data_IF_563672028145
#
_entry.id   IF_563672028145
#
_cell.length_a   1.000
_cell.length_b   1.000
_cell.length_c   1.000
_cell.angle_alpha   90.00
_cell.angle_beta   90.00
_cell.angle_gamma   90.00
#
_symmetry.space_group_name_H-M   'P 1'
#
loop_
_entity.id
_entity.type
_entity.pdbx_description
1 polymer ?
#
# COMPACT_ATOMS: atom_id res chain seq x y z
N UNK A 1 -24.88 36.38 -76.25
CA UNK A 1 -24.99 35.45 -75.42
C UNK A 1 -24.12 34.11 -75.54
N UNK A 2 -23.18 34.19 -74.37
CA UNK A 2 -22.31 33.06 -73.81
C UNK A 2 -21.29 33.14 -73.10
N UNK A 3 -21.23 32.65 -71.84
CA UNK A 3 -20.77 33.43 -70.54
C UNK A 3 -18.70 32.71 -70.81
N UNK A 4 -18.25 33.17 -70.28
CA UNK A 4 -16.58 33.12 -70.52
C UNK A 4 -16.37 32.24 -68.87
N UNK A 5 -16.29 30.80 -68.99
CA UNK A 5 -15.40 30.17 -67.90
C UNK A 5 -14.67 30.73 -67.04
N UNK A 6 -14.80 31.13 -65.93
CA UNK A 6 -13.89 31.54 -65.23
C UNK A 6 -13.01 30.13 -64.50
N UNK A 7 -12.74 29.84 -64.93
CA UNK A 7 -11.79 28.20 -64.24
C UNK A 7 -11.14 29.07 -63.07
N UNK A 8 -11.95 28.82 -62.18
CA UNK A 8 -11.73 29.22 -60.72
C UNK A 8 -10.73 28.09 -59.99
N UNK A 9 -9.02 28.47 -60.13
CA UNK A 9 -8.21 27.56 -59.57
C UNK A 9 -8.47 27.41 -57.79
N UNK A 10 -9.19 26.20 -57.06
CA UNK A 10 -9.15 26.28 -55.32
C UNK A 10 -7.93 26.54 -55.20
N UNK A 11 -7.78 26.84 -53.92
CA UNK A 11 -6.62 27.38 -52.85
C UNK A 11 -6.37 25.65 -52.16
N UNK A 12 -5.35 25.16 -53.19
CA UNK A 12 -4.56 23.90 -52.22
C UNK A 12 -4.15 24.27 -50.40
N UNK A 13 -5.03 23.73 -49.76
CA UNK A 13 -4.80 23.94 -48.35
C UNK A 13 -3.41 22.93 -47.96
N UNK A 14 -2.33 23.89 -48.15
CA UNK A 14 -1.20 23.30 -47.34
C UNK A 14 -1.16 23.11 -46.13
N UNK A 15 -1.68 21.41 -45.56
CA UNK A 15 -1.69 21.24 -43.92
C UNK A 15 0.08 21.03 -43.48
N UNK A 16 0.53 22.15 -42.56
CA UNK A 16 1.30 22.06 -42.39
C UNK A 16 2.28 20.77 -42.11
N UNK A 17 3.36 20.48 -43.16
CA UNK A 17 3.42 19.05 -42.87
C UNK A 17 4.86 18.88 -41.74
N UNK A 18 4.36 18.58 -40.69
CA UNK A 18 5.05 18.83 -39.58
C UNK A 18 6.45 17.51 -39.98
N UNK A 19 7.62 18.16 -40.10
CA UNK A 19 8.59 17.37 -40.36
C UNK A 19 9.19 16.42 -39.45
N UNK A 20 9.61 15.52 -39.87
CA UNK A 20 9.82 14.12 -38.81
C UNK A 20 10.76 14.33 -37.63
N UNK A 21 11.62 15.65 -37.87
CA UNK A 21 12.76 16.20 -37.04
C UNK A 21 11.30 16.65 -35.41
N UNK A 22 10.40 16.91 -36.21
CA UNK A 22 9.41 17.08 -34.69
C UNK A 22 8.65 16.28 -34.00
N UNK A 23 8.72 15.44 -34.99
CA UNK A 23 7.99 14.04 -34.15
C UNK A 23 9.07 13.36 -33.19
N UNK A 24 10.30 13.25 -33.78
CA UNK A 24 11.19 12.69 -33.36
C UNK A 24 11.79 13.31 -31.73
N UNK A 25 11.14 14.79 -31.60
CA UNK A 25 11.65 15.28 -30.35
C UNK A 25 10.09 15.48 -29.56
N UNK A 26 8.60 15.00 -30.41
CA UNK A 26 8.03 14.71 -29.39
C UNK A 26 7.72 13.69 -28.49
N UNK A 27 8.97 12.14 -29.80
CA UNK A 27 8.45 10.99 -28.79
C UNK A 27 9.89 11.02 -27.79
N UNK A 28 11.16 11.71 -28.24
CA UNK A 28 12.07 11.99 -27.04
C UNK A 28 11.27 12.38 -25.52
N UNK A 29 10.94 14.09 -25.88
CA UNK A 29 10.38 14.23 -25.08
C UNK A 29 9.18 13.27 -24.22
N UNK A 30 8.15 12.67 -24.61
CA UNK A 30 7.22 11.59 -23.70
C UNK A 30 8.17 10.60 -23.52
N UNK A 31 9.09 10.21 -23.85
CA UNK A 31 10.09 8.87 -23.28
C UNK A 31 11.08 9.66 -21.91
N UNK A 32 11.85 10.81 -22.04
CA UNK A 32 12.25 11.70 -20.96
C UNK A 32 10.84 11.78 -19.53
N UNK A 33 9.68 12.22 -19.83
CA UNK A 33 8.70 12.26 -19.29
C UNK A 33 8.91 11.01 -18.61
N UNK A 34 8.36 10.06 -19.16
CA UNK A 34 7.70 8.82 -18.75
C UNK A 34 9.39 8.01 -17.71
N UNK A 35 10.54 8.54 -18.02
CA UNK A 35 11.63 7.83 -17.42
C UNK A 35 11.66 8.65 -16.39
N UNK A 36 11.49 9.79 -15.89
CA UNK A 36 11.67 10.40 -14.93
C UNK A 36 10.47 10.13 -13.86
N UNK A 37 9.04 9.69 -14.61
CA UNK A 37 8.02 9.54 -13.77
C UNK A 37 8.23 8.02 -12.92
N UNK A 38 8.85 7.34 -14.01
CA UNK A 38 9.05 6.14 -13.43
C UNK A 38 10.36 5.90 -12.51
N UNK A 39 11.66 6.73 -12.98
CA UNK A 39 12.78 7.38 -11.65
C UNK A 39 11.71 7.87 -10.08
N UNK A 40 11.01 8.58 -10.41
CA UNK A 40 10.10 8.81 -8.94
C UNK A 40 10.14 8.17 -8.18
N UNK A 41 9.12 6.83 -8.47
CA UNK A 41 8.72 5.93 -7.90
C UNK A 41 9.66 4.95 -7.71
N UNK A 42 11.24 4.92 -8.36
CA UNK A 42 11.99 3.99 -7.60
C UNK A 42 12.75 4.48 -6.19
N UNK A 43 12.74 6.32 -6.72
CA UNK A 43 13.18 7.20 -5.60
C UNK A 43 12.90 7.02 -4.75
N UNK A 44 11.13 6.84 -4.37
CA UNK A 44 10.39 6.13 -3.14
C UNK A 44 10.31 5.80 -2.14
N UNK A 45 11.48 5.78 -1.06
CA UNK A 45 11.94 4.81 -0.03
C UNK A 45 11.00 4.43 0.75
N UNK A 46 11.37 3.52 1.69
CA UNK A 46 10.55 3.03 2.76
C UNK A 46 10.15 4.16 3.55
N UNK A 47 8.51 4.57 3.62
CA UNK A 47 8.00 5.58 4.21
C UNK A 47 8.04 4.87 6.01
N UNK A 48 8.30 5.84 7.04
CA UNK A 48 8.04 5.08 8.24
C UNK A 48 6.79 5.63 9.15
N UNK A 49 6.18 5.36 9.47
CA UNK A 49 4.84 5.56 10.76
C UNK A 49 5.92 6.06 11.79
N UNK A 50 6.07 7.23 12.34
CA UNK A 50 6.87 7.36 13.49
C UNK A 50 6.69 6.52 14.91
N UNK A 51 5.00 6.33 15.51
CA UNK A 51 4.48 5.42 16.57
C UNK A 51 2.97 4.94 15.81
N UNK A 52 3.38 3.74 16.53
CA UNK A 52 1.87 2.90 16.05
C UNK A 52 2.19 2.17 17.80
N UNK A 53 0.72 1.73 18.21
CA UNK A 53 -0.06 1.62 19.63
C UNK A 53 -0.57 0.52 19.60
N UNK A 54 -0.07 -0.39 20.01
CA UNK A 54 -0.85 -1.61 20.04
C UNK A 54 -1.89 -2.10 21.59
N UNK A 55 -2.82 -2.57 21.68
CA UNK A 55 -3.66 -2.66 22.40
C UNK A 55 -4.27 -3.72 22.70
N UNK A 56 -3.46 -4.94 23.87
CA UNK A 56 -3.85 -6.03 23.88
C UNK A 56 -4.97 -6.33 25.39
N UNK A 57 -6.45 -5.99 25.47
CA UNK A 57 -6.79 -6.75 26.21
C UNK A 57 -7.09 -7.99 26.78
N UNK A 58 -6.54 -8.56 26.14
CA UNK A 58 -6.48 -9.94 26.42
C UNK A 58 -5.95 -10.74 27.65
N UNK A 59 -6.22 -11.78 27.94
CA UNK A 59 -5.73 -12.27 29.19
C UNK A 59 -4.32 -13.14 28.69
N UNK A 60 -3.38 -13.27 27.42
CA UNK A 60 -2.45 -13.73 26.89
C UNK A 60 -1.83 -13.05 26.19
N UNK A 61 -0.38 -13.00 26.17
CA UNK A 61 1.06 -12.40 25.55
C UNK A 61 0.64 -12.74 24.12
N UNK A 62 0.87 -11.59 23.07
CA UNK A 62 1.14 -12.41 21.69
C UNK A 62 2.28 -11.86 20.83
N UNK A 63 2.52 -12.04 20.37
CA UNK A 63 3.57 -11.57 19.00
C UNK A 63 2.94 -11.11 17.97
N UNK A 64 3.26 -10.47 17.33
CA UNK A 64 2.13 -9.08 16.26
C UNK A 64 3.25 -9.48 15.25
N UNK A 65 2.45 -9.72 14.16
CA UNK A 65 2.87 -9.26 12.79
C UNK A 65 2.41 -8.25 11.78
N UNK A 66 3.01 -7.95 10.79
CA UNK A 66 2.02 -6.60 9.78
C UNK A 66 2.03 -7.38 8.27
N UNK A 67 1.62 -7.18 7.45
CA UNK A 67 2.17 -6.94 5.96
C UNK A 67 0.90 -5.82 5.50
N UNK A 68 2.01 -5.14 4.28
CA UNK A 68 0.62 -4.32 3.41
C UNK A 68 -0.63 -5.40 2.63
N UNK A 69 -1.04 -4.66 1.57
CA UNK A 69 -1.76 -5.05 0.69
C UNK A 69 -1.80 -6.24 -0.15
N UNK A 70 -0.45 -6.06 -0.40
CA UNK A 70 0.28 -6.79 -1.71
C UNK A 70 0.80 -7.82 -1.29
N UNK A 71 0.53 -8.14 0.58
CA UNK A 71 1.45 -9.46 1.22
C UNK A 71 2.59 -9.60 0.55
N UNK A 72 4.18 -9.07 0.36
CA UNK A 72 4.75 -9.62 0.03
C UNK A 72 6.10 -10.14 0.93
N UNK A 73 5.35 -10.24 2.53
CA UNK A 73 6.37 -10.42 3.38
C UNK A 73 5.77 -10.08 4.52
N UNK A 74 5.90 -10.27 6.02
CA UNK A 74 5.15 -10.63 7.27
C UNK A 74 6.70 -9.43 8.08
N UNK A 75 6.41 -8.31 8.52
CA UNK A 75 6.80 -7.63 9.68
C UNK A 75 7.20 -8.18 11.12
N UNK A 76 7.81 -8.53 11.33
CA UNK A 76 7.39 -8.67 13.46
C UNK A 76 7.54 -7.38 14.11
N UNK A 77 6.35 -6.90 14.60
CA UNK A 77 6.47 -5.87 15.34
C UNK A 77 7.14 -6.30 16.55
N UNK A 78 6.80 -7.35 17.22
CA UNK A 78 7.31 -7.80 18.61
C UNK A 78 5.97 -8.06 19.20
N UNK A 79 6.53 -8.38 20.92
CA UNK A 79 5.97 -9.18 21.90
C UNK A 79 4.86 -7.81 22.12
N UNK A 80 3.21 -8.03 22.52
CA UNK A 80 2.38 -7.54 23.26
C UNK A 80 1.89 -8.13 24.32
N UNK A 81 2.40 -7.90 25.66
CA UNK A 81 1.96 -8.65 26.94
C UNK A 81 0.35 -8.30 27.00
N UNK A 82 0.00 -9.48 27.64
CA UNK A 82 -1.82 -9.60 28.28
C UNK A 82 -2.02 -8.45 29.26
N UNK A 83 -3.18 -7.90 28.64
CA UNK A 83 -3.67 -6.58 29.14
C UNK A 83 -3.18 -5.42 29.24
N UNK A 84 -1.49 -5.02 28.31
CA UNK A 84 -1.15 -4.45 27.76
C UNK A 84 -1.42 -3.59 26.85
N UNK A 85 -0.50 -2.31 27.10
CA UNK A 85 -0.80 -1.37 25.63
C UNK A 85 1.00 -1.04 25.58
N UNK A 86 1.54 -1.68 24.17
CA UNK A 86 2.66 -1.48 23.36
C UNK A 86 2.86 -0.56 22.90
N UNK A 87 3.85 0.54 22.85
CA UNK A 87 4.34 0.99 21.50
C UNK A 87 5.33 0.77 20.67
N UNK A 88 5.13 0.70 19.16
CA UNK A 88 6.61 0.25 18.19
C UNK A 88 6.83 2.02 18.07
N UNK A 89 7.98 2.28 17.96
CA UNK A 89 8.56 3.22 17.14
C UNK A 89 9.22 3.10 16.34
N UNK A 90 9.15 3.75 14.71
CA UNK A 90 9.62 3.72 13.79
C UNK A 90 9.05 3.01 12.83
N UNK A 91 7.63 2.17 12.71
CA UNK A 91 7.38 0.90 11.66
C UNK A 91 7.27 1.46 10.42
N UNK A 92 7.63 0.64 9.34
CA UNK A 92 7.99 0.31 8.32
C UNK A 92 6.26 0.60 7.99
N UNK A 93 6.16 1.71 7.06
CA UNK A 93 4.79 1.95 6.33
C UNK A 93 4.62 0.64 5.11
N UNK A 94 3.26 0.02 5.68
CA UNK A 94 3.15 -1.09 4.76
C UNK A 94 1.63 -0.26 3.68
N UNK A 95 1.44 1.08 3.36
CA UNK A 95 0.84 1.61 2.11
C UNK A 95 -0.44 2.06 2.49
N UNK A 96 -1.07 1.59 1.79
CA UNK A 96 -2.81 2.07 2.22
C UNK A 96 -3.61 1.07 3.05
N UNK A 97 -2.81 -0.35 3.01
CA UNK A 97 -3.72 -1.34 3.92
C UNK A 97 -2.85 -2.02 4.87
N UNK A 98 -3.10 -2.44 6.13
CA UNK A 98 -2.76 -2.93 6.98
C UNK A 98 -3.20 -3.94 7.47
N UNK A 99 -2.52 -4.92 7.21
CA UNK A 99 -3.04 -6.76 7.57
C UNK A 99 -1.75 -7.01 8.87
N UNK A 100 -2.95 -7.01 10.12
CA UNK A 100 -2.05 -7.46 11.45
C UNK A 100 -2.77 -9.18 11.81
N UNK A 101 -1.76 -9.42 12.32
CA UNK A 101 -2.11 -11.37 12.45
C UNK A 101 -1.10 -11.55 14.00
N UNK A 102 -1.81 -12.27 14.52
CA UNK A 102 -1.06 -12.66 15.53
C UNK A 102 0.25 -14.25 14.74
N UNK A 103 1.35 -14.33 15.20
CA UNK A 103 2.80 -14.35 14.41
C UNK A 103 2.62 -16.38 14.20
N UNK A 104 1.55 -16.86 15.45
CA UNK A 104 0.97 -18.26 15.41
C UNK A 104 -0.01 -18.41 14.43
N UNK A 105 -0.84 -17.19 13.76
CA UNK A 105 -1.58 -17.22 12.60
C UNK A 105 -3.24 -17.41 13.48
N UNK A 106 -3.17 -18.24 14.32
CA UNK A 106 -4.30 -18.70 15.06
C UNK A 106 -5.38 -17.75 15.95
N UNK A 107 -5.04 -16.45 16.09
CA UNK A 107 -5.66 -15.70 15.81
C UNK A 107 -6.47 -15.11 15.17
N UNK A 108 -6.11 -15.37 13.48
CA UNK A 108 -6.65 -14.58 12.19
C UNK A 108 -6.08 -13.14 12.05
N UNK A 109 -6.38 -12.91 11.07
CA UNK A 109 -5.88 -11.58 10.33
C UNK A 109 -7.33 -10.57 10.87
N UNK A 110 -6.46 -9.03 11.12
CA UNK A 110 -7.40 -7.88 11.18
C UNK A 110 -6.52 -6.87 10.05
N UNK A 111 -7.66 -6.37 9.16
CA UNK A 111 -7.19 -5.66 8.35
C UNK A 111 -7.63 -4.26 8.39
N UNK A 112 -6.57 -3.25 8.77
CA UNK A 112 -7.08 -2.04 8.48
C UNK A 112 -7.04 -0.77 7.08
N UNK A 113 -7.36 -0.28 7.11
CA UNK A 113 -7.38 1.07 6.27
C UNK A 113 -6.07 1.96 6.54
N UNK A 114 -5.19 2.55 5.76
CA UNK A 114 -4.31 3.59 6.19
C UNK A 114 -4.96 4.96 6.92
N UNK A 115 -6.85 4.92 6.54
CA UNK A 115 -7.24 6.52 6.63
C UNK A 115 -7.85 5.63 8.08
N UNK A 116 -8.39 4.37 8.01
CA UNK A 116 -8.78 4.23 9.62
C UNK A 116 -7.43 4.28 10.77
N UNK A 117 -6.65 3.94 10.45
CA UNK A 117 -5.43 3.96 11.57
C UNK A 117 -4.95 5.34 11.58
N UNK A 118 -4.88 6.10 10.78
CA UNK A 118 -4.79 7.85 10.61
C UNK A 118 -5.84 8.63 11.89
N UNK A 119 -6.77 8.06 11.36
CA UNK A 119 -8.38 8.47 12.43
C UNK A 119 -8.37 7.99 13.43
N UNK A 120 -7.49 6.86 13.50
CA UNK A 120 -7.28 6.52 14.99
C UNK A 120 -6.34 6.76 16.13
N UNK A 121 -5.07 7.18 15.20
CA UNK A 121 -4.12 7.83 16.21
C UNK A 121 -3.20 7.09 15.70
N UNK A 122 -3.09 6.03 14.70
CA UNK A 122 -1.94 4.72 14.69
C UNK A 122 -2.15 3.77 15.55
N UNK A 123 -3.71 3.67 16.47
CA UNK A 123 -4.04 2.53 17.57
C UNK A 123 -4.67 1.34 16.82
N UNK A 124 -3.85 0.15 17.15
CA UNK A 124 -4.45 -0.98 16.69
C UNK A 124 -4.66 -1.77 18.17
N UNK A 125 -6.04 -2.29 17.65
CA UNK A 125 -6.63 -3.23 18.90
C UNK A 125 -7.02 -4.67 18.26
N UNK A 126 -6.13 -5.71 19.28
CA UNK A 126 -6.00 -6.67 19.31
C UNK A 126 -8.13 -7.42 19.77
N UNK A 127 -8.59 -7.86 18.60
CA UNK A 127 -9.90 -8.19 19.38
C UNK A 127 -9.98 -9.25 20.04
N UNK A 128 -10.80 -8.98 20.95
CA UNK A 128 -11.60 -9.70 21.82
C UNK A 128 -11.75 -11.20 21.62
N UNK A 129 -12.15 -11.50 20.06
CA UNK A 129 -12.78 -12.37 19.64
C UNK A 129 -11.85 -13.48 19.30
N UNK A 130 -10.54 -12.95 19.77
CA UNK A 130 -9.36 -14.00 19.62
C UNK A 130 -9.13 -15.06 20.78
N UNK A 131 -10.16 -14.50 22.07
CA UNK A 131 -9.45 -15.63 23.29
C UNK A 131 -10.66 -16.85 22.91
N UNK A 132 -11.93 -16.43 22.24
CA UNK A 132 -12.27 -17.86 21.98
C UNK A 132 -11.87 -18.98 20.57
N UNK A 133 -11.04 -18.13 20.13
CA UNK A 133 -9.84 -19.45 18.77
C UNK A 133 -8.86 -20.18 19.76
N UNK A 134 -8.24 -19.30 20.75
CA UNK A 134 -7.15 -19.71 21.57
C UNK A 134 -7.69 -20.44 22.74
N UNK A 135 -8.65 -20.50 23.22
CA UNK A 135 -9.27 -21.28 24.35
C UNK A 135 -8.98 -22.82 24.15
N UNK A 136 -9.27 -23.72 22.88
CA UNK A 136 -9.33 -24.96 22.70
C UNK A 136 -7.79 -25.25 22.57
N UNK A 137 -7.13 -24.15 21.69
CA UNK A 137 -5.44 -24.95 21.55
C UNK A 137 -4.78 -24.46 22.50
N UNK A 138 -4.66 -23.71 22.96
CA UNK A 138 -3.58 -23.58 24.29
C UNK A 138 -4.14 -24.89 25.74
N UNK A 139 -5.18 -25.09 25.87
CA UNK A 139 -5.09 -26.79 26.45
C UNK A 139 -4.20 -27.99 26.45
N UNK A 140 -3.91 -27.94 24.96
CA UNK A 140 -3.64 -29.10 24.73
C UNK A 140 -1.70 -29.01 24.59
N UNK A 141 -1.11 -27.94 24.22
CA UNK A 141 -0.08 -27.84 24.51
C UNK A 141 0.64 -27.87 26.23
N UNK A 142 -0.08 -27.38 26.80
CA UNK A 142 0.28 -27.72 28.42
C UNK A 142 0.20 -29.39 28.83
N UNK A 143 -0.10 -29.68 28.08
CA UNK A 143 -0.57 -31.57 28.44
C UNK A 143 0.77 -32.18 27.75
N UNK A 144 1.46 -31.85 26.62
CA UNK A 144 2.69 -32.19 25.99
C UNK A 144 4.13 -31.92 26.34
N UNK A 145 3.98 -31.51 27.43
CA UNK A 145 5.45 -30.54 28.44
C UNK A 145 5.27 -31.24 29.29
N UNK A 146 4.68 -32.32 29.70
CA UNK A 146 4.77 -33.32 31.16
C UNK A 146 5.30 -34.64 30.89
#
# INVERSE_FOLDING_TARGET
MSPSTTDRTAPRRDLPRVGPLRWLWLVAALATLTCLIGATRLLAGPTFVNRITVVNPTPYAFDVEITGADRHGWLQLGEVDQRATTVFEAVLDQGSAWIVRLADGEGGEVRYTRDELVRAGWRVQIPTAVESRLRPTWGRSELLAR
#
